data_IF_736816616283
#
_entry.id   IF_736816616283
#
_cell.length_a   1.000
_cell.length_b   1.000
_cell.length_c   1.000
_cell.angle_alpha   90.00
_cell.angle_beta   90.00
_cell.angle_gamma   90.00
#
_symmetry.space_group_name_H-M   'P 1'
#
loop_
_entity.id
_entity.type
_entity.pdbx_description
1 polymer ?
#
# COMPACT_ATOMS: atom_id res chain seq x y z
N UNK A 1 -21.71 13.40 15.74
CA UNK A 1 -21.70 13.03 16.78
C UNK A 1 -22.64 13.15 18.12
N UNK A 2 -22.80 11.78 18.56
CA UNK A 2 -23.91 11.72 19.64
C UNK A 2 -23.75 12.74 20.52
N UNK A 3 -24.27 13.50 20.78
CA UNK A 3 -24.31 14.73 22.19
C UNK A 3 -24.12 14.37 23.34
N UNK A 4 -25.12 13.22 23.50
CA UNK A 4 -25.30 12.59 24.75
C UNK A 4 -24.41 12.54 26.05
N UNK A 5 -23.33 11.73 24.89
CA UNK A 5 -22.10 11.18 25.47
C UNK A 5 -21.25 12.52 25.78
N UNK A 6 -21.23 13.95 25.22
CA UNK A 6 -20.50 15.12 25.43
C UNK A 6 -21.68 15.46 26.84
N UNK A 7 -22.99 15.21 27.22
CA UNK A 7 -23.33 16.06 27.75
C UNK A 7 -23.26 15.07 29.04
N UNK A 8 -23.43 13.49 28.84
CA UNK A 8 -23.06 12.86 30.20
C UNK A 8 -21.25 12.95 30.93
N UNK A 9 -20.46 13.43 29.99
CA UNK A 9 -19.16 13.89 30.27
C UNK A 9 -19.07 14.70 30.86
N UNK A 10 -20.16 15.82 30.70
CA UNK A 10 -19.98 17.50 31.44
C UNK A 10 -20.65 17.30 32.84
N UNK A 11 -22.06 16.40 33.05
CA UNK A 11 -22.53 16.45 33.94
C UNK A 11 -21.61 15.71 35.50
N UNK A 12 -20.62 14.72 34.29
CA UNK A 12 -19.76 13.44 35.54
C UNK A 12 -18.89 15.15 35.91
N UNK A 13 -17.76 15.43 35.11
CA UNK A 13 -17.15 16.56 35.43
C UNK A 13 -17.61 17.52 36.49
N UNK A 14 -19.50 18.08 36.04
CA UNK A 14 -19.65 19.15 36.93
C UNK A 14 -20.14 18.32 38.79
N UNK A 15 -20.14 17.05 38.56
CA UNK A 15 -20.52 16.34 39.89
C UNK A 15 -19.36 16.59 40.55
N UNK A 16 -18.00 16.24 39.95
CA UNK A 16 -17.04 15.94 40.97
C UNK A 16 -16.68 16.98 41.18
N UNK A 17 -16.38 18.46 40.42
CA UNK A 17 -16.06 19.66 40.45
C UNK A 17 -16.70 20.67 41.48
N UNK A 18 -18.15 20.32 42.15
CA UNK A 18 -18.86 20.88 42.42
C UNK A 18 -19.46 20.44 43.56
N UNK A 19 -20.05 18.79 43.59
CA UNK A 19 -20.98 18.26 44.28
C UNK A 19 -19.96 16.94 45.17
N UNK A 20 -18.93 16.51 44.62
CA UNK A 20 -18.38 15.64 45.74
C UNK A 20 -16.85 16.08 46.06
N UNK A 21 -16.51 17.65 45.73
CA UNK A 21 -15.09 18.13 46.21
C UNK A 21 -14.77 17.58 47.92
N UNK A 22 -13.78 16.85 47.63
CA UNK A 22 -13.16 16.30 48.53
C UNK A 22 -12.62 17.32 49.73
N UNK A 23 -12.35 18.34 49.49
CA UNK A 23 -11.90 19.95 50.50
C UNK A 23 -13.15 20.15 51.06
N UNK A 24 -13.73 20.27 50.29
CA UNK A 24 -15.46 20.84 50.45
C UNK A 24 -16.84 20.20 51.17
N UNK A 25 -16.57 18.83 50.67
CA UNK A 25 -17.52 17.80 51.11
C UNK A 25 -16.92 16.24 51.74
N UNK A 26 -15.21 16.44 52.15
CA UNK A 26 -14.96 15.02 52.41
C UNK A 26 -15.56 13.41 51.51
N UNK A 27 -16.11 13.85 50.64
CA UNK A 27 -16.23 12.80 49.55
C UNK A 27 -16.03 11.38 48.57
N UNK A 28 -15.53 10.75 48.99
CA UNK A 28 -14.85 10.17 48.47
C UNK A 28 -15.30 9.97 46.70
N UNK A 29 -16.09 9.92 46.03
CA UNK A 29 -16.61 9.95 45.18
C UNK A 29 -16.06 10.53 43.96
N UNK A 30 -15.24 11.81 44.54
CA UNK A 30 -14.87 12.57 43.33
C UNK A 30 -13.92 11.78 42.63
N UNK A 31 -13.06 10.85 42.62
CA UNK A 31 -12.47 10.17 41.70
C UNK A 31 -13.01 9.48 40.75
N UNK A 32 -14.00 8.87 40.97
CA UNK A 32 -15.23 7.80 40.32
C UNK A 32 -15.80 8.52 39.51
N UNK A 33 -16.20 10.07 39.76
CA UNK A 33 -17.05 10.96 38.96
C UNK A 33 -15.69 11.50 37.75
N UNK A 34 -14.59 11.65 38.51
CA UNK A 34 -13.50 12.41 37.36
C UNK A 34 -13.39 11.29 35.91
N UNK A 35 -13.02 10.44 36.63
CA UNK A 35 -12.61 9.15 35.21
C UNK A 35 -13.49 8.79 34.52
N UNK A 36 -14.97 8.65 35.28
CA UNK A 36 -16.20 8.76 34.39
C UNK A 36 -16.27 9.89 33.62
N UNK A 37 -16.09 11.23 33.83
CA UNK A 37 -16.22 11.96 32.98
C UNK A 37 -14.89 12.05 31.73
N UNK A 38 -13.32 12.09 32.09
CA UNK A 38 -12.50 11.12 31.49
C UNK A 38 -12.54 10.27 30.41
N UNK A 39 -13.09 8.97 30.60
CA UNK A 39 -13.93 8.25 29.71
C UNK A 39 -14.86 8.86 28.75
N UNK A 40 -15.96 9.35 29.30
CA UNK A 40 -16.66 9.64 28.18
C UNK A 40 -15.91 11.39 27.33
N UNK A 41 -15.42 11.79 27.77
CA UNK A 41 -14.87 12.74 26.71
C UNK A 41 -13.75 11.70 25.62
N UNK A 42 -13.32 10.81 26.03
CA UNK A 42 -12.27 9.88 25.29
C UNK A 42 -12.94 9.23 24.31
N UNK A 43 -14.04 8.68 24.93
CA UNK A 43 -14.95 7.60 24.34
C UNK A 43 -15.98 8.45 22.92
N UNK A 44 -15.97 9.90 23.15
CA UNK A 44 -16.84 10.49 22.38
C UNK A 44 -15.42 11.15 21.07
N UNK A 45 -14.22 11.16 21.34
CA UNK A 45 -13.01 11.85 20.61
C UNK A 45 -13.09 10.42 19.83
N UNK A 46 -13.01 9.60 20.36
CA UNK A 46 -12.93 8.22 19.36
C UNK A 46 -13.72 7.78 18.83
N UNK A 47 -14.67 8.06 19.14
CA UNK A 47 -15.79 7.33 18.29
C UNK A 47 -16.59 8.71 17.47
N UNK A 48 -16.04 9.56 17.25
CA UNK A 48 -16.57 10.72 16.23
C UNK A 48 -15.14 11.69 15.98
N UNK A 49 -13.87 10.88 14.91
CA UNK A 49 -12.57 11.74 15.53
C UNK A 49 -12.83 12.94 13.96
N UNK A 50 -13.11 13.10 13.84
CA UNK A 50 -13.71 14.42 12.54
C UNK A 50 -14.86 15.14 13.21
N UNK A 51 -15.31 14.87 13.72
CA UNK A 51 -16.38 15.87 14.92
C UNK A 51 -15.93 17.05 15.09
N UNK A 52 -16.76 18.60 15.38
CA UNK A 52 -15.83 19.67 15.87
C UNK A 52 -16.23 19.23 17.63
N UNK A 53 -14.67 19.65 18.77
CA UNK A 53 -15.08 19.71 19.80
C UNK A 53 -15.98 19.92 20.47
N UNK A 54 -16.82 19.72 21.45
CA UNK A 54 -18.51 19.59 21.68
C UNK A 54 -18.17 21.34 21.97
N UNK A 55 -19.52 22.07 22.06
CA UNK A 55 -18.95 23.30 22.93
C UNK A 55 -19.36 23.33 24.38
N UNK A 56 -20.04 22.44 24.57
CA UNK A 56 -19.74 21.95 26.53
C UNK A 56 -18.55 21.75 27.21
N UNK A 57 -17.80 21.75 26.31
CA UNK A 57 -16.38 21.18 26.84
C UNK A 57 -15.21 22.64 26.54
N UNK A 58 -15.90 23.93 25.94
CA UNK A 58 -15.41 25.37 25.72
C UNK A 58 -14.94 25.80 27.11
N UNK A 59 -15.67 25.68 28.43
CA UNK A 59 -14.84 26.19 29.24
C UNK A 59 -14.28 25.04 30.35
N UNK A 60 -13.67 23.55 29.89
CA UNK A 60 -13.19 22.65 30.58
C UNK A 60 -12.30 22.55 29.70
N UNK A 61 -11.18 22.96 29.80
CA UNK A 61 -10.09 22.65 28.56
C UNK A 61 -9.79 21.20 29.30
N UNK A 62 -9.62 20.52 30.37
CA UNK A 62 -9.14 19.21 30.53
C UNK A 62 -9.91 18.29 29.67
N UNK A 63 -11.57 18.58 29.66
CA UNK A 63 -12.41 17.64 29.09
C UNK A 63 -11.81 17.67 27.52
N UNK A 64 -11.90 18.65 26.99
CA UNK A 64 -11.35 19.40 25.71
C UNK A 64 -10.19 18.27 25.08
N UNK A 65 -9.33 18.40 26.09
CA UNK A 65 -7.86 17.85 25.75
C UNK A 65 -7.77 16.41 25.34
N UNK A 66 -8.28 15.66 26.32
CA UNK A 66 -9.29 14.21 25.90
C UNK A 66 -9.52 13.88 24.98
N UNK A 67 -10.69 14.74 24.86
CA UNK A 67 -11.11 14.56 23.24
C UNK A 67 -10.54 14.90 22.33
N UNK A 68 -9.47 15.89 22.21
CA UNK A 68 -8.96 15.95 21.03
C UNK A 68 -7.79 15.11 20.84
N UNK A 69 -6.66 14.70 22.15
CA UNK A 69 -6.35 13.42 22.27
C UNK A 69 -6.47 12.13 21.50
N UNK A 70 -8.01 11.38 21.91
CA UNK A 70 -8.98 10.60 21.56
C UNK A 70 -9.25 10.65 19.75
N UNK A 71 -9.15 11.82 19.44
CA UNK A 71 -9.86 12.32 18.24
C UNK A 71 -8.76 11.96 17.16
N UNK A 72 -7.57 12.40 17.93
CA UNK A 72 -5.98 12.55 16.77
C UNK A 72 -5.84 10.90 16.86
N UNK A 73 -5.70 10.15 17.81
CA UNK A 73 -5.30 8.97 18.05
C UNK A 73 -6.07 7.98 16.97
N UNK A 74 -7.47 8.02 17.13
CA UNK A 74 -8.69 7.47 16.75
C UNK A 74 -7.83 7.79 14.89
N UNK A 75 -7.93 9.08 14.29
CA UNK A 75 -7.34 8.79 13.21
C UNK A 75 -6.34 8.51 12.45
N UNK A 76 -4.64 8.90 13.38
CA UNK A 76 -4.14 7.76 12.67
C UNK A 76 -3.72 6.66 13.05
N UNK A 77 -4.59 5.79 14.01
CA UNK A 77 -5.02 4.21 13.81
C UNK A 77 -6.22 3.92 12.22
N UNK A 78 -7.02 4.58 11.96
CA UNK A 78 -7.57 4.71 11.08
C UNK A 78 -7.03 4.78 9.46
N UNK A 79 -5.55 5.70 9.65
CA UNK A 79 -4.50 6.30 8.45
C UNK A 79 -3.79 5.03 8.33
N UNK A 80 -3.31 4.30 9.51
CA UNK A 80 -2.52 3.02 9.65
C UNK A 80 -3.38 2.45 8.82
N UNK A 81 -4.65 1.67 8.99
CA UNK A 81 -5.49 0.48 8.76
C UNK A 81 -5.55 0.72 7.41
N UNK A 82 -5.98 1.76 6.69
CA UNK A 82 -6.41 2.01 5.35
C UNK A 82 -5.14 1.91 5.07
N UNK A 83 -3.56 2.57 5.15
CA UNK A 83 -2.75 2.01 4.34
C UNK A 83 -2.36 0.85 3.97
N UNK A 84 -2.34 -0.24 5.42
CA UNK A 84 -2.57 -1.35 5.65
C UNK A 84 -3.65 -2.08 4.29
N UNK A 85 -4.89 -1.52 4.07
CA UNK A 85 -5.55 -2.12 3.45
C UNK A 85 -5.38 -1.96 1.71
N UNK A 86 -4.46 -0.57 1.58
CA UNK A 86 -4.22 -0.94 0.49
C UNK A 86 -3.06 -1.45 -0.66
N UNK A 87 -2.03 -1.81 0.66
CA UNK A 87 -0.92 -2.69 0.64
C UNK A 87 -1.50 -4.03 0.28
N UNK A 88 -2.76 -4.90 1.02
CA UNK A 88 -2.99 -5.78 0.81
C UNK A 88 -3.77 -5.88 -0.12
N UNK A 89 -4.20 -4.93 -1.11
CA UNK A 89 -5.33 -4.87 -2.30
C UNK A 89 -4.27 -5.04 -2.95
N UNK A 90 -3.03 -4.26 -3.82
CA UNK A 90 -2.04 -4.27 -4.00
C UNK A 90 -1.33 -5.39 -4.08
N UNK A 91 -1.25 -6.20 -3.45
CA UNK A 91 -0.64 -7.14 -2.74
C UNK A 91 -1.32 -8.63 -3.69
N UNK A 92 -2.50 -8.57 -3.70
CA UNK A 92 -3.44 -9.58 -4.25
C UNK A 92 -3.99 -9.15 -5.51
N UNK A 93 -3.90 -8.21 -5.86
CA UNK A 93 -3.22 -7.32 -7.42
C UNK A 93 -2.60 -8.41 -7.98
N UNK A 94 -0.91 -8.23 -7.33
CA UNK A 94 0.04 -8.37 -7.90
C UNK A 94 -0.09 -9.94 -7.76
N UNK A 95 -0.68 -10.35 -7.28
CA UNK A 95 -0.54 -12.01 -7.39
C UNK A 95 -1.71 -12.97 -8.14
N UNK A 96 -2.50 -11.90 -8.49
CA UNK A 96 -3.37 -12.46 -9.37
C UNK A 96 -3.15 -11.93 -10.71
N UNK A 97 -2.33 -11.24 -10.81
CA UNK A 97 -1.91 -10.85 -12.37
C UNK A 97 -0.66 -11.74 -12.78
N UNK A 98 0.10 -12.12 -11.57
CA UNK A 98 1.05 -13.14 -11.91
C UNK A 98 0.70 -14.06 -12.24
N UNK A 99 -0.36 -14.60 -11.87
CA UNK A 99 -1.25 -16.48 -11.75
C UNK A 99 -1.51 -15.71 -13.47
N UNK A 100 -2.04 -14.79 -13.90
CA UNK A 100 -2.95 -14.76 -15.04
C UNK A 100 -1.54 -15.09 -16.25
N UNK A 101 -0.32 -14.18 -16.03
CA UNK A 101 0.57 -13.95 -16.67
C UNK A 101 1.20 -15.42 -16.90
N UNK A 102 1.46 -16.50 -15.77
CA UNK A 102 2.07 -17.77 -15.67
C UNK A 102 1.11 -18.69 -16.40
N UNK A 103 -0.27 -18.43 -16.33
CA UNK A 103 -1.40 -19.49 -16.55
C UNK A 103 -1.45 -19.11 -18.40
N UNK A 104 -0.90 -17.98 -18.65
CA UNK A 104 -0.98 -17.70 -20.33
C UNK A 104 0.40 -18.37 -20.97
N UNK A 105 1.59 -18.20 -20.13
CA UNK A 105 3.00 -18.49 -20.74
C UNK A 105 2.67 -19.98 -20.74
N UNK A 106 2.20 -20.64 -19.87
CA UNK A 106 2.13 -22.35 -19.57
C UNK A 106 0.84 -22.86 -20.87
N UNK A 107 -0.16 -21.88 -21.55
CA UNK A 107 -0.72 -22.16 -22.75
C UNK A 107 -0.37 -21.68 -23.40
N UNK A 108 0.88 -21.01 -23.70
CA UNK A 108 1.32 -20.28 -24.69
C UNK A 108 1.25 -19.73 -25.51
N UNK A 109 -0.14 -19.03 -24.88
CA UNK A 109 -0.74 -17.72 -25.53
C UNK A 109 -0.21 -16.75 -25.40
N UNK A 110 1.15 -16.74 -26.17
CA UNK A 110 1.86 -15.33 -26.26
C UNK A 110 1.27 -13.71 -27.00
N UNK A 111 -0.04 -14.35 -27.91
CA UNK A 111 -0.46 -13.16 -28.32
C UNK A 111 -1.42 -12.53 -27.24
N UNK A 112 -1.98 -13.17 -26.24
CA UNK A 112 -2.58 -12.65 -25.26
C UNK A 112 -2.07 -11.72 -24.38
N UNK A 113 -0.34 -11.88 -24.31
CA UNK A 113 0.96 -11.37 -23.37
C UNK A 113 1.56 -9.97 -24.52
N UNK A 114 0.56 -9.55 -25.37
CA UNK A 114 1.39 -9.02 -26.32
C UNK A 114 2.92 -9.24 -26.76
N UNK A 115 3.13 -10.20 -27.05
CA UNK A 115 4.74 -10.64 -27.16
C UNK A 115 4.89 -11.80 -28.78
N UNK A 116 5.87 -11.75 -29.30
CA UNK A 116 5.82 -12.77 -30.54
C UNK A 116 5.93 -14.54 -29.84
N UNK A 117 5.62 -15.29 -30.04
CA UNK A 117 6.12 -16.35 -30.04
C UNK A 117 7.59 -16.67 -29.76
N UNK A 118 7.85 -17.61 -28.93
CA UNK A 118 9.50 -17.75 -29.16
C UNK A 118 9.87 -18.97 -30.39
N UNK A 119 8.98 -18.96 -31.02
CA UNK A 119 9.74 -20.00 -32.61
C UNK A 119 9.88 -18.18 -33.18
N UNK A 120 8.80 -17.52 -33.47
CA UNK A 120 8.79 -16.58 -34.31
C UNK A 120 10.47 -15.40 -33.81
N UNK A 121 10.16 -15.38 -32.83
CA UNK A 121 11.46 -14.15 -32.50
C UNK A 121 12.73 -14.98 -32.09
N UNK A 122 12.92 -16.22 -31.98
CA UNK A 122 14.01 -16.86 -32.44
C UNK A 122 14.35 -17.09 -34.43
N UNK A 123 13.59 -17.09 -34.75
CA UNK A 123 13.47 -16.90 -36.33
C UNK A 123 13.87 -15.49 -36.77
N UNK A 124 13.36 -14.77 -36.46
CA UNK A 124 13.53 -13.01 -36.69
C UNK A 124 15.22 -12.97 -35.99
N UNK A 125 15.57 -13.62 -35.16
CA UNK A 125 17.45 -12.81 -34.70
C UNK A 125 18.20 -14.21 -35.62
N UNK A 126 17.84 -15.41 -35.71
CA UNK A 126 18.93 -16.55 -36.67
C UNK A 126 18.78 -15.84 -38.14
N UNK A 127 17.97 -14.79 -38.66
CA UNK A 127 17.91 -14.40 -39.63
C UNK A 127 18.83 -12.76 -39.87
N UNK A 128 19.29 -12.58 -38.77
CA UNK A 128 19.77 -11.24 -38.57
C UNK A 128 19.02 -10.00 -38.29
N UNK A 129 17.77 -10.26 -38.48
CA UNK A 129 16.85 -8.94 -37.82
C UNK A 129 16.81 -8.67 -36.35
N UNK A 130 16.63 -7.58 -35.91
CA UNK A 130 16.34 -7.46 -34.56
C UNK A 130 15.13 -7.06 -34.38
N UNK A 131 14.92 -7.36 -32.80
CA UNK A 131 13.17 -7.02 -32.29
C UNK A 131 13.09 -6.35 -31.08
N UNK A 132 12.20 -5.22 -30.73
CA UNK A 132 12.39 -4.18 -29.43
C UNK A 132 11.07 -5.36 -28.84
N UNK A 133 11.16 -5.80 -27.74
CA UNK A 133 10.26 -6.39 -26.95
C UNK A 133 10.26 -5.63 -25.42
N UNK A 134 8.60 -5.27 -24.70
CA UNK A 134 8.86 -4.66 -24.11
C UNK A 134 10.18 -3.18 -23.78
N UNK A 135 10.23 -2.64 -24.44
CA UNK A 135 11.26 -1.79 -24.44
C UNK A 135 13.18 -2.16 -24.54
N UNK A 136 12.91 -4.04 -24.71
CA UNK A 136 14.19 -4.29 -25.01
C UNK A 136 14.63 -4.60 -26.44
N UNK A 137 15.52 -4.00 -27.09
CA UNK A 137 15.83 -4.29 -28.54
C UNK A 137 16.94 -5.16 -28.36
N UNK A 138 16.68 -6.37 -28.91
CA UNK A 138 17.45 -7.69 -28.98
C UNK A 138 17.75 -8.17 -30.44
N UNK A 139 19.08 -8.39 -31.09
CA UNK A 139 19.33 -8.41 -31.87
C UNK A 139 20.64 -9.97 -31.92
N UNK A 140 20.89 -10.66 -33.09
CA UNK A 140 22.05 -11.76 -32.86
C UNK A 140 23.07 -10.78 -33.52
N UNK A 141 24.26 -11.07 -32.65
CA UNK A 141 25.23 -10.34 -34.19
C UNK A 141 26.44 -12.12 -34.45
N UNK A 142 26.43 -12.05 -35.65
CA UNK A 142 27.02 -12.68 -36.24
C UNK A 142 28.75 -13.01 -36.53
N UNK A 143 29.20 -11.82 -35.93
CA UNK A 143 30.49 -11.30 -36.08
C UNK A 143 31.15 -11.85 -34.16
N UNK A 144 30.82 -11.84 -33.88
CA UNK A 144 31.14 -11.86 -32.54
C UNK A 144 30.02 -13.36 -31.89
N UNK A 145 29.20 -13.36 -32.48
CA UNK A 145 28.30 -15.16 -32.22
C UNK A 145 28.01 -14.80 -30.80
N UNK A 146 27.27 -13.82 -30.30
CA UNK A 146 26.37 -13.42 -29.46
C UNK A 146 25.20 -13.04 -29.87
N UNK A 147 24.12 -13.12 -28.97
CA UNK A 147 22.79 -12.35 -29.10
C UNK A 147 23.01 -11.67 -28.15
N UNK A 148 22.33 -10.12 -28.29
CA UNK A 148 22.54 -9.23 -27.35
C UNK A 148 21.39 -8.49 -26.98
N UNK A 149 21.37 -7.65 -26.03
CA UNK A 149 20.44 -6.72 -25.77
C UNK A 149 20.65 -5.54 -25.65
N UNK A 150 20.07 -4.53 -25.86
CA UNK A 150 20.23 -3.02 -25.45
C UNK A 150 19.18 -2.77 -24.57
N UNK A 151 18.80 -2.42 -22.90
CA UNK A 151 17.50 -2.33 -22.09
C UNK A 151 17.27 -1.21 -22.61
N UNK A 152 15.61 -0.54 -22.03
CA UNK A 152 15.12 0.56 -22.38
C UNK A 152 16.07 1.76 -21.99
N UNK A 153 17.01 2.09 -21.21
CA UNK A 153 18.30 2.28 -20.62
C UNK A 153 19.46 3.35 -21.69
N UNK A 154 19.13 2.32 -22.97
CA UNK A 154 20.43 1.88 -23.61
C UNK A 154 21.90 1.22 -22.96
N UNK A 155 21.47 0.51 -21.97
CA UNK A 155 22.70 -0.43 -21.93
C UNK A 155 22.47 -1.37 -21.60
N UNK A 156 24.24 -2.18 -22.75
CA UNK A 156 23.98 -3.66 -23.65
C UNK A 156 23.96 -4.12 -22.91
N UNK A 157 23.89 -5.65 -23.33
CA UNK A 157 24.46 -6.76 -22.04
C UNK A 157 23.99 -7.76 -23.13
N UNK A 158 24.86 -8.79 -23.00
CA UNK A 158 24.65 -10.46 -23.59
C UNK A 158 23.26 -11.05 -23.18
N UNK A 159 22.37 -11.48 -23.95
CA UNK A 159 21.00 -12.37 -23.78
C UNK A 159 21.87 -13.86 -23.60
N UNK A 160 22.38 -14.40 -24.96
CA UNK A 160 22.61 -15.64 -24.98
C UNK A 160 23.78 -15.55 -25.76
N UNK A 161 24.71 -16.92 -24.90
CA UNK A 161 26.58 -17.13 -25.79
C UNK A 161 25.95 -17.83 -26.46
N UNK A 162 25.71 -17.55 -28.26
CA UNK A 162 25.71 -18.16 -29.05
C UNK A 162 24.39 -17.70 -29.67
N UNK A 163 24.00 -18.73 -30.91
CA UNK A 163 22.77 -18.55 -31.84
C UNK A 163 21.58 -18.34 -30.78
N UNK A 164 20.22 -17.98 -31.00
CA UNK A 164 19.38 -17.73 -30.30
C UNK A 164 18.35 -19.40 -30.55
N UNK A 165 17.92 -19.90 -29.22
CA UNK A 165 17.10 -21.05 -29.13
C UNK A 165 15.89 -20.80 -28.44
N UNK A 166 14.99 -21.71 -28.69
CA UNK A 166 13.80 -21.56 -28.86
C UNK A 166 13.57 -21.30 -27.19
N UNK A 167 14.44 -22.60 -27.00
CA UNK A 167 14.01 -22.26 -25.32
C UNK A 167 14.78 -21.09 -24.58
N UNK A 168 16.15 -20.87 -24.98
CA UNK A 168 16.24 -19.51 -24.33
C UNK A 168 15.49 -18.26 -25.03
N UNK A 169 14.73 -18.09 -26.08
CA UNK A 169 14.16 -17.19 -26.18
C UNK A 169 12.78 -17.25 -25.37
N UNK A 170 12.54 -18.41 -25.01
CA UNK A 170 11.34 -18.84 -24.43
C UNK A 170 10.86 -18.47 -23.34
N UNK A 171 12.66 -18.66 -22.46
CA UNK A 171 13.10 -18.07 -21.32
C UNK A 171 12.83 -16.55 -20.94
N UNK A 172 14.00 -15.55 -21.88
CA UNK A 172 14.06 -14.48 -22.39
C UNK A 172 12.23 -13.77 -21.94
N UNK A 173 11.14 -14.13 -23.10
CA UNK A 173 9.84 -13.84 -23.24
C UNK A 173 9.45 -13.91 -21.99
N UNK A 174 9.36 -15.14 -21.12
CA UNK A 174 8.77 -15.66 -19.98
C UNK A 174 8.70 -14.58 -18.95
N UNK A 175 10.34 -13.41 -18.97
CA UNK A 175 10.56 -12.95 -18.38
C UNK A 175 10.03 -11.81 -18.02
N UNK A 176 10.09 -11.15 -19.57
CA UNK A 176 9.35 -9.85 -20.10
C UNK A 176 7.73 -10.25 -19.86
N UNK A 177 7.39 -11.43 -20.46
CA UNK A 177 5.66 -11.53 -19.42
C UNK A 177 5.66 -10.96 -18.12
N UNK A 178 6.48 -11.03 -17.08
CA UNK A 178 6.72 -11.49 -15.75
C UNK A 178 6.76 -10.04 -15.27
N UNK A 179 7.23 -8.93 -16.58
CA UNK A 179 7.93 -7.26 -16.17
C UNK A 179 9.36 -7.30 -15.44
N UNK A 180 10.04 -8.46 -15.74
CA UNK A 180 11.64 -8.45 -15.23
C UNK A 180 11.99 -7.54 -16.05
N UNK A 181 12.56 -6.32 -15.53
CA UNK A 181 14.01 -5.66 -16.64
C UNK A 181 15.07 -6.59 -16.57
N UNK A 182 15.68 -6.15 -17.92
CA UNK A 182 17.23 -6.86 -18.17
C UNK A 182 17.86 -5.94 -17.82
N UNK A 183 19.05 -5.93 -17.65
CA UNK A 183 20.11 -4.85 -17.21
C UNK A 183 20.15 -3.71 -15.64
N UNK A 184 21.00 -3.14 -15.78
CA UNK A 184 20.63 -2.16 -14.85
C UNK A 184 19.64 -0.86 -15.23
N UNK A 185 18.73 -0.62 -13.82
CA UNK A 185 17.85 0.31 -13.73
C UNK A 185 18.70 1.69 -13.36
N UNK A 186 18.21 2.71 -13.86
CA UNK A 186 18.48 4.08 -13.12
C UNK A 186 17.89 4.16 -11.60
N UNK A 187 19.00 4.52 -10.82
CA UNK A 187 18.53 4.64 -9.41
C UNK A 187 16.96 6.14 -9.14
#
# INVERSE_FOLDING_TARGET
MDLSIAIEARVQWALATYACDPEATGNSEYGEKMEQAEKLAYEAGWAYPNAPVPHLFADVPYLRGIFEEAASVSLDIEAELEVEREEERRRIERLRERKRVNALVAGNDWAALHLPTPEELTATLASGKSENINGHFVEYDSDDGLTWYTNPYGIDGVLFNGLPTIEGVREFLTDMARGIEYGPSPD
#
